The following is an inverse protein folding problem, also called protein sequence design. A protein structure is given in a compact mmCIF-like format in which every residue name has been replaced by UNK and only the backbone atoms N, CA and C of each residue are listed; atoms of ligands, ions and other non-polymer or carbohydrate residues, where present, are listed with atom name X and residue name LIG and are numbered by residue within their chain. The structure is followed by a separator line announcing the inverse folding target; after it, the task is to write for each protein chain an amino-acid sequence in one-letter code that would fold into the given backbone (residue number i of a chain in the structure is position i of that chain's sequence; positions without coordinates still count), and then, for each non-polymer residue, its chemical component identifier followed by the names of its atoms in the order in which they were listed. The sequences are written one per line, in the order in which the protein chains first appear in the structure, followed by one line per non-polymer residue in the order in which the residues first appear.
data_IF_704374130350
#
_entry.id   IF_704374130350
#
_cell.length_a   1.000
_cell.length_b   1.000
_cell.length_c   1.000
_cell.angle_alpha   90.00
_cell.angle_beta   90.00
_cell.angle_gamma   90.00
#
_symmetry.space_group_name_H-M   'P 1'
#
loop_
_entity.id
_entity.type
_entity.pdbx_description
1 polymer ?
#
# COMPACT_ATOMS: atom_id res chain seq x y z
N UNK A 1 16.41 -41.27 -22.95
CA UNK A 1 15.65 -40.63 -21.81
C UNK A 1 14.82 -39.66 -22.50
N UNK A 2 13.22 -40.20 -22.10
CA UNK A 2 11.95 -40.19 -22.82
C UNK A 2 11.62 -39.08 -22.59
N UNK A 3 11.12 -37.68 -22.71
CA UNK A 3 10.67 -36.71 -21.85
C UNK A 3 10.01 -36.96 -21.19
N UNK A 4 8.96 -37.64 -21.09
CA UNK A 4 7.83 -38.51 -20.55
C UNK A 4 8.58 -38.96 -19.47
N UNK A 5 9.30 -39.49 -19.32
CA UNK A 5 10.04 -40.16 -17.76
C UNK A 5 10.81 -39.23 -16.87
N UNK A 6 11.55 -38.28 -17.68
CA UNK A 6 11.88 -37.12 -17.06
C UNK A 6 11.00 -36.31 -16.55
N UNK A 7 9.90 -36.54 -17.12
CA UNK A 7 8.92 -35.33 -16.22
C UNK A 7 7.98 -36.09 -15.36
N UNK A 8 7.82 -37.37 -15.39
CA UNK A 8 7.30 -38.15 -13.87
C UNK A 8 8.59 -38.18 -12.67
N UNK A 9 9.78 -38.54 -13.08
CA UNK A 9 10.86 -38.50 -12.32
C UNK A 9 10.88 -36.97 -11.41
N UNK A 10 10.69 -36.24 -12.27
CA UNK A 10 11.24 -35.11 -11.31
C UNK A 10 9.28 -34.18 -11.00
N UNK A 11 8.77 -34.81 -11.35
CA UNK A 11 7.08 -34.78 -10.27
C UNK A 11 6.75 -35.65 -9.25
N UNK A 12 7.53 -36.86 -9.39
CA UNK A 12 8.00 -37.48 -7.90
C UNK A 12 8.89 -36.70 -7.22
N UNK A 13 9.45 -35.78 -7.34
CA UNK A 13 10.36 -35.53 -6.34
C UNK A 13 9.95 -33.80 -5.56
N UNK A 14 8.86 -33.45 -6.50
CA UNK A 14 8.32 -32.46 -5.42
C UNK A 14 7.60 -32.35 -4.45
N UNK A 15 8.35 -31.32 -3.69
CA UNK A 15 7.84 -32.04 -1.94
C UNK A 15 6.18 -30.23 -2.36
N UNK A 16 4.79 -31.40 -1.88
CA UNK A 16 4.13 -29.98 -1.96
C UNK A 16 4.26 -28.52 -1.05
N UNK A 17 4.01 -27.53 -1.60
CA UNK A 17 4.14 -26.49 -0.91
C UNK A 17 2.88 -25.95 -0.51
N UNK A 18 2.81 -25.61 0.53
CA UNK A 18 1.33 -25.13 2.00
C UNK A 18 1.23 -24.03 0.78
N UNK A 19 -0.22 -24.11 0.64
CA UNK A 19 -1.11 -23.01 -0.30
C UNK A 19 -0.76 -21.45 0.46
N UNK A 20 -0.95 -21.61 1.72
CA UNK A 20 -0.67 -20.26 2.47
C UNK A 20 0.86 -19.90 2.46
N UNK A 21 1.87 -20.48 2.29
CA UNK A 21 3.12 -19.90 2.49
C UNK A 21 3.23 -18.60 2.08
N UNK A 22 2.64 -18.18 0.90
CA UNK A 22 3.04 -16.82 0.22
C UNK A 22 2.17 -15.63 0.94
N UNK A 23 1.28 -15.65 1.36
CA UNK A 23 0.56 -14.86 2.17
C UNK A 23 0.97 -14.42 3.61
N UNK A 24 1.83 -15.69 4.13
CA UNK A 24 2.54 -15.91 5.29
C UNK A 24 3.74 -14.75 4.86
N UNK A 25 4.55 -14.96 4.03
CA UNK A 25 5.68 -14.43 3.95
C UNK A 25 5.58 -12.59 4.03
N UNK A 26 4.57 -12.53 3.37
CA UNK A 26 3.82 -10.83 3.21
C UNK A 26 3.28 -10.16 4.38
N UNK A 27 2.35 -11.28 5.10
CA UNK A 27 1.96 -11.37 6.80
C UNK A 27 3.15 -10.68 7.68
N UNK A 28 4.40 -11.61 7.53
CA UNK A 28 5.55 -11.57 8.34
C UNK A 28 6.53 -10.13 7.73
N UNK A 29 6.40 -9.84 6.55
CA UNK A 29 6.71 -8.63 6.21
C UNK A 29 5.81 -7.46 6.61
N UNK A 30 4.72 -7.47 6.38
CA UNK A 30 3.85 -6.50 7.20
C UNK A 30 3.64 -6.00 8.48
N UNK A 31 4.17 -7.02 9.47
CA UNK A 31 4.83 -7.24 10.96
C UNK A 31 5.97 -6.22 11.27
N UNK A 32 7.03 -6.65 10.63
CA UNK A 32 8.08 -5.92 10.71
C UNK A 32 8.34 -4.50 10.05
N UNK A 33 7.54 -4.16 8.55
CA UNK A 33 7.73 -2.97 7.78
C UNK A 33 6.59 -2.12 8.54
N UNK A 34 5.38 -2.59 9.01
CA UNK A 34 4.60 -2.15 9.80
C UNK A 34 5.17 -1.31 11.38
N UNK A 35 5.81 -2.14 12.17
CA UNK A 35 6.67 -1.95 12.97
C UNK A 35 8.04 -0.72 12.82
N UNK A 36 8.47 -0.97 11.49
CA UNK A 36 9.71 -0.23 11.16
C UNK A 36 9.36 1.13 11.21
N UNK A 37 8.18 1.52 9.72
CA UNK A 37 7.37 2.55 10.13
C UNK A 37 6.70 3.18 10.90
N UNK A 38 6.33 2.63 12.30
CA UNK A 38 5.67 3.21 13.84
C UNK A 38 6.82 3.55 14.25
N UNK A 39 8.05 2.81 14.39
CA UNK A 39 9.53 3.52 14.36
C UNK A 39 9.89 4.78 14.54
N UNK A 40 9.72 4.85 13.31
CA UNK A 40 9.88 5.82 12.19
C UNK A 40 8.93 7.38 12.64
N UNK A 41 7.98 6.72 12.68
CA UNK A 41 6.88 8.14 12.75
C UNK A 41 7.12 8.42 14.28
N UNK A 42 7.71 7.77 15.29
CA UNK A 42 7.55 7.62 16.54
C UNK A 42 8.95 8.67 16.83
N UNK A 43 9.70 8.70 16.17
CA UNK A 43 11.39 9.10 16.29
C UNK A 43 11.81 10.43 15.44
N UNK A 44 10.65 10.53 14.55
CA UNK A 44 10.41 11.82 12.99
C UNK A 44 9.84 12.50 13.20
N UNK A 45 8.49 12.02 13.26
CA UNK A 45 7.25 12.95 13.13
C UNK A 45 6.06 13.22 14.25
N UNK A 46 6.83 12.49 15.26
CA UNK A 46 6.30 12.39 16.54
C UNK A 46 4.43 12.16 16.33
N UNK A 47 3.25 11.35 17.53
CA UNK A 47 2.42 11.36 17.49
C UNK A 47 1.54 12.63 17.55
N UNK A 48 0.27 12.11 17.13
CA UNK A 48 -0.36 14.22 16.95
C UNK A 48 -1.07 13.84 18.83
N UNK A 49 -1.05 15.28 18.97
CA UNK A 49 -0.85 15.12 20.73
C UNK A 49 -2.87 15.20 21.34
N UNK A 50 -3.50 15.30 20.05
CA UNK A 50 -5.13 15.21 20.39
C UNK A 50 -5.88 13.35 19.62
N UNK A 51 -4.43 12.91 19.79
CA UNK A 51 -5.23 11.47 18.77
C UNK A 51 -6.24 10.77 19.94
N UNK A 52 -6.56 11.23 21.21
CA UNK A 52 -7.78 10.55 22.00
C UNK A 52 -8.69 11.28 21.57
N UNK A 53 -8.59 12.39 20.89
CA UNK A 53 -9.73 13.51 20.79
C UNK A 53 -10.30 12.58 19.12
N UNK A 54 -9.26 12.44 18.37
CA UNK A 54 -9.34 12.48 17.01
C UNK A 54 -10.24 10.76 16.68
N UNK A 55 -9.64 9.95 17.48
CA UNK A 55 -10.28 8.67 17.40
C UNK A 55 -11.92 8.89 17.57
N UNK A 56 -11.88 9.42 18.03
CA UNK A 56 -13.61 8.82 18.41
C UNK A 56 -14.58 10.07 17.16
N UNK A 57 -14.20 11.19 16.25
CA UNK A 57 -14.53 11.64 15.22
C UNK A 57 -14.57 10.66 13.48
N UNK A 58 -15.46 10.26 13.02
CA UNK A 58 -15.75 10.11 11.45
C UNK A 58 -14.87 9.75 10.87
N UNK A 59 -14.06 10.67 10.51
CA UNK A 59 -13.60 11.44 9.79
C UNK A 59 -11.81 11.11 9.81
N UNK A 60 -11.82 10.60 11.15
CA UNK A 60 -10.50 9.71 11.30
C UNK A 60 -10.87 8.51 11.13
N UNK A 61 -11.77 7.93 11.33
CA UNK A 61 -11.87 6.40 10.81
C UNK A 61 -11.97 6.67 9.40
N UNK A 62 -12.63 7.37 8.57
CA UNK A 62 -12.56 7.32 7.12
C UNK A 62 -11.32 7.07 6.63
N UNK A 63 -10.68 8.37 7.11
CA UNK A 63 -8.90 8.55 6.47
C UNK A 63 -8.27 7.00 7.10
N UNK A 64 -8.17 6.58 8.24
CA UNK A 64 -7.62 5.28 8.38
C UNK A 64 -7.96 4.21 7.36
N UNK A 65 -9.40 3.84 7.73
CA UNK A 65 -9.76 2.64 6.76
C UNK A 65 -9.52 2.50 5.35
N UNK A 66 -9.29 3.94 4.88
CA UNK A 66 -9.17 4.15 3.24
C UNK A 66 -7.87 3.69 2.88
N UNK A 67 -7.03 4.09 3.97
CA UNK A 67 -5.21 3.42 4.61
C UNK A 67 -5.42 1.86 4.63
N UNK A 68 -5.93 1.49 5.37
CA UNK A 68 -6.22 -0.31 5.35
C UNK A 68 -6.75 -0.63 3.80
N UNK A 69 -7.86 -0.28 3.35
CA UNK A 69 -8.46 -0.71 2.44
C UNK A 69 -7.11 -1.07 1.15
N UNK A 70 -6.67 0.16 1.02
CA UNK A 70 -5.45 0.29 0.30
C UNK A 70 -4.20 -0.42 0.23
N UNK A 71 -4.19 -1.14 1.68
CA UNK A 71 -3.12 -1.91 2.39
C UNK A 71 -3.24 -3.43 1.26
N UNK A 72 -4.99 -3.10 2.12
CA UNK A 72 -5.37 -4.63 1.57
C UNK A 72 -5.73 -5.11 0.54
N UNK A 73 -6.12 -4.24 -1.19
CA UNK A 73 -5.76 -4.10 -2.03
C UNK A 73 -4.59 -4.30 -2.83
N UNK A 74 -3.35 -4.05 -2.06
CA UNK A 74 -1.58 -3.76 -2.38
C UNK A 74 -1.50 -5.33 -1.82
N UNK A 75 -1.55 -5.96 -0.71
CA UNK A 75 -1.75 -7.14 -0.44
C UNK A 75 -2.05 -8.34 -1.11
N UNK A 76 -3.35 -7.95 -1.84
CA UNK A 76 -4.11 -9.46 -2.34
C UNK A 76 -3.50 -9.09 -4.03
N UNK A 77 -3.10 -7.90 -4.44
CA UNK A 77 -2.37 -7.61 -5.60
C UNK A 77 -0.82 -8.41 -5.85
N UNK A 78 -0.14 -7.92 -4.71
CA UNK A 78 1.09 -8.47 -4.31
C UNK A 78 0.96 -10.51 -4.48
N UNK A 79 -0.05 -10.62 -3.60
CA UNK A 79 -0.56 -12.01 -3.05
C UNK A 79 -0.55 -12.97 -4.63
N UNK A 80 -1.38 -12.02 -5.37
CA UNK A 80 -1.59 -12.69 -6.99
C UNK A 80 -0.39 -12.60 -7.92
N UNK A 81 0.12 -11.59 -7.91
CA UNK A 81 1.47 -11.55 -8.67
C UNK A 81 2.59 -12.24 -9.29
N UNK A 82 2.70 -12.61 -7.00
CA UNK A 82 3.92 -13.37 -7.38
C UNK A 82 3.76 -15.06 -7.02
N UNK A 83 2.43 -15.28 -7.89
CA UNK A 83 2.09 -16.51 -8.85
C UNK A 83 2.63 -16.32 -10.08
N UNK A 84 2.87 -17.61 -11.10
CA UNK A 84 2.83 -18.15 -12.13
C UNK A 84 1.12 -17.80 -12.42
N UNK A 85 1.09 -16.76 -13.63
CA UNK A 85 0.68 -16.67 -14.51
C UNK A 85 -0.73 -16.17 -13.38
N UNK A 86 -0.53 -15.66 -11.83
CA UNK A 86 -1.29 -14.55 -11.59
C UNK A 86 -1.70 -13.44 -12.00
N UNK A 87 -3.32 -12.74 -11.20
CA UNK A 87 -3.61 -11.87 -11.90
C UNK A 87 -4.33 -10.63 -10.87
N UNK A 88 -3.25 -9.58 -10.62
CA UNK A 88 -3.90 -8.77 -9.33
C UNK A 88 -5.24 -7.57 -9.85
N UNK A 89 -5.87 -8.06 -10.52
CA UNK A 89 -7.23 -7.16 -11.37
C UNK A 89 -7.99 -6.92 -10.18
N UNK A 90 -8.31 -8.62 -8.88
CA UNK A 90 -9.14 -7.69 -7.74
C UNK A 90 -8.79 -6.76 -6.79
N UNK A 91 -6.91 -6.44 -6.75
CA UNK A 91 -7.02 -6.08 -5.80
C UNK A 91 -6.94 -4.55 -6.55
N UNK A 92 -6.44 -4.38 -7.72
CA UNK A 92 -6.22 -3.49 -8.42
C UNK A 92 -8.01 -2.59 -8.56
N UNK A 93 -8.92 -3.46 -8.92
CA UNK A 93 -10.26 -2.91 -8.66
C UNK A 93 -10.80 -2.45 -7.21
N UNK A 94 -10.30 -2.92 -6.07
CA UNK A 94 -10.19 -2.62 -4.93
C UNK A 94 -10.05 -1.55 -4.57
N UNK A 95 -8.13 -0.72 -5.04
CA UNK A 95 -7.91 -0.02 -4.76
C UNK A 95 -8.65 1.38 -5.70
N UNK A 96 -9.41 0.92 -7.01
CA UNK A 96 -9.87 2.26 -7.64
C UNK A 96 -11.00 2.34 -7.57
N UNK A 97 -11.94 1.17 -6.83
CA UNK A 97 -13.13 2.01 -6.09
C UNK A 97 -12.66 2.66 -4.88
N UNK A 98 -12.18 2.20 -3.70
CA UNK A 98 -12.34 2.94 -2.43
C UNK A 98 -11.46 4.47 -3.17
N UNK A 99 -10.52 4.69 -3.75
CA UNK A 99 -10.16 5.69 -4.33
C UNK A 99 -11.11 6.80 -5.39
N UNK A 100 -12.12 5.95 -6.04
CA UNK A 100 -13.05 6.56 -6.84
C UNK A 100 -13.96 6.98 -5.54
N UNK A 101 -14.44 6.41 -4.98
CA UNK A 101 -15.69 6.35 -3.23
C UNK A 101 -14.73 7.53 -2.78
N UNK A 102 -13.65 8.10 -2.47
CA UNK A 102 -12.82 9.09 -2.01
C UNK A 102 -13.18 10.73 -2.77
N UNK A 103 -12.60 9.74 -3.99
CA UNK A 103 -13.27 11.42 -4.77
C UNK A 103 -14.61 12.12 -4.45
N UNK A 104 -15.37 10.99 -4.79
CA UNK A 104 -16.66 11.60 -4.92
C UNK A 104 -17.15 12.38 -3.45
N UNK A 105 -16.60 11.49 -2.27
CA UNK A 105 -16.94 11.99 -0.90
C UNK A 105 -16.08 13.53 -0.85
N UNK A 106 -14.76 14.05 -1.44
CA UNK A 106 -14.18 15.06 -1.50
C UNK A 106 -14.77 15.98 -2.41
N UNK A 107 -14.95 15.57 -3.94
CA UNK A 107 -15.96 16.12 -4.99
C UNK A 107 -17.44 16.98 -3.70
N UNK A 108 -17.52 16.24 -3.47
CA UNK A 108 -19.33 16.44 -2.35
C UNK A 108 -18.94 17.64 -1.28
N UNK A 109 -17.93 17.21 -1.11
CA UNK A 109 -17.24 18.53 0.24
C UNK A 109 -17.11 19.74 -0.35
N UNK A 110 -16.23 19.70 -1.50
CA UNK A 110 -15.89 21.25 -1.80
C UNK A 110 -17.04 21.75 -2.51
N UNK A 111 -17.89 21.12 -2.91
CA UNK A 111 -19.29 21.47 -3.29
C UNK A 111 -20.35 21.91 -2.66
N UNK A 112 -20.18 21.65 -1.26
CA UNK A 112 -21.10 22.06 -0.62
C UNK A 112 -20.31 23.04 0.68
N UNK A 113 -18.72 23.31 0.42
CA UNK A 113 -18.00 24.19 1.01
C UNK A 113 -18.46 25.73 0.74
N UNK A 114 -18.30 26.63 1.06
CA UNK A 114 -18.13 28.37 0.81
C UNK A 114 -16.80 28.45 -0.34
N UNK A 115 -16.93 29.10 -1.14
CA UNK A 115 -15.96 29.28 -2.39
C UNK A 115 -14.97 29.82 -2.13
N UNK A 116 -15.24 30.53 -0.91
CA UNK A 116 -13.54 31.37 -0.06
C UNK A 116 -12.49 30.29 0.90
N UNK A 117 -13.75 29.17 1.10
CA UNK A 117 -13.30 27.84 2.51
C UNK A 117 -12.40 26.86 0.96
N UNK A 118 -12.97 26.94 0.43
CA UNK A 118 -12.81 25.56 -0.54
C UNK A 118 -10.95 25.12 -0.64
N UNK A 119 -10.35 26.49 -0.99
CA UNK A 119 -8.62 26.18 -1.06
C UNK A 119 -8.28 25.43 -0.01
N UNK A 120 -8.45 25.98 0.83
CA UNK A 120 -8.08 26.14 2.33
C UNK A 120 -8.79 24.27 3.00
N UNK A 121 -9.29 24.29 2.41
CA UNK A 121 -10.05 22.50 2.56
C UNK A 121 -9.28 21.78 2.02
N UNK A 122 -9.09 21.70 0.60
CA UNK A 122 -8.58 21.36 -0.23
C UNK A 122 -7.04 21.51 0.08
N UNK A 123 -6.12 22.30 0.04
CA UNK A 123 -5.17 22.23 0.81
C UNK A 123 -4.50 22.01 1.68
N UNK A 124 -5.45 21.93 2.95
CA UNK A 124 -4.87 22.09 4.52
C UNK A 124 -3.23 22.40 4.49
N UNK A 125 -3.38 22.20 5.80
CA UNK A 125 -1.76 23.08 6.44
C UNK A 125 -0.37 22.35 5.98
N UNK A 126 -0.77 20.52 5.62
CA UNK A 126 0.16 19.72 5.35
C UNK A 126 0.53 19.28 4.44
N UNK A 127 -0.33 19.78 2.71
CA UNK A 127 -0.05 19.45 1.99
C UNK A 127 1.41 18.73 1.36
N UNK A 128 1.82 20.32 1.51
CA UNK A 128 3.46 19.76 1.22
C UNK A 128 4.25 18.75 1.33
N UNK A 129 4.53 18.42 2.68
CA UNK A 129 4.66 17.07 3.17
C UNK A 129 4.17 15.74 3.40
N UNK A 130 2.85 15.98 3.49
CA UNK A 130 2.02 14.31 2.99
C UNK A 130 2.73 13.39 2.31
N UNK A 131 2.54 13.83 1.20
CA UNK A 131 3.02 12.73 0.17
C UNK A 131 4.23 12.16 0.15
N UNK A 132 5.44 13.22 1.01
CA UNK A 132 6.70 12.52 1.06
C UNK A 132 7.00 11.99 2.23
N UNK A 133 5.85 11.91 3.42
CA UNK A 133 6.27 11.12 4.96
C UNK A 133 5.49 9.87 4.55
N UNK A 134 4.46 10.04 3.46
CA UNK A 134 3.67 8.60 3.31
C UNK A 134 4.79 7.93 2.89
N UNK A 135 5.12 8.19 1.67
CA UNK A 135 6.79 7.82 0.49
C UNK A 135 7.48 7.01 2.13
N UNK A 136 8.10 8.03 2.64
CA UNK A 136 9.42 7.56 4.30
C UNK A 136 8.68 6.72 4.94
N UNK A 137 7.56 6.47 5.51
CA UNK A 137 7.30 5.46 6.14
C UNK A 137 6.76 4.26 5.56
N UNK A 138 7.04 4.08 3.99
CA UNK A 138 6.38 3.27 3.66
C UNK A 138 7.76 2.10 3.04
N UNK A 139 8.80 3.02 3.59
CA UNK A 139 10.21 2.55 2.96
C UNK A 139 10.32 1.07 3.42
N UNK A 140 10.56 0.54 4.67
CA UNK A 140 10.61 -0.88 5.69
C UNK A 140 9.70 -1.42 4.82
N UNK A 141 8.52 -1.09 4.78
CA UNK A 141 7.34 -2.59 4.19
C UNK A 141 7.57 -2.76 2.80
N UNK A 142 7.93 -1.82 2.03
CA UNK A 142 8.70 -1.47 0.26
C UNK A 142 9.69 -2.24 0.40
N UNK A 143 10.93 -2.39 1.06
CA UNK A 143 12.09 -3.25 1.37
C UNK A 143 11.89 -4.57 1.21
N UNK A 144 10.88 -4.64 2.53
CA UNK A 144 10.83 -6.08 3.17
C UNK A 144 9.67 -6.68 1.78
N UNK A 145 8.67 -6.48 1.54
CA UNK A 145 7.53 -6.82 0.20
C UNK A 145 8.28 -7.10 -0.86
N UNK A 146 9.55 -6.34 -1.67
CA UNK A 146 10.01 -6.61 -2.31
C UNK A 146 11.39 -7.58 -2.32
N UNK A 147 11.50 -7.75 -1.05
CA UNK A 147 12.86 -8.87 -0.79
C UNK A 147 11.97 -10.23 -0.84
N UNK A 148 10.44 -10.55 -0.41
CA UNK A 148 9.70 -11.27 -0.67
C UNK A 148 9.35 -11.86 -2.00
N UNK A 149 8.76 -10.94 -2.79
CA UNK A 149 8.42 -11.05 -3.69
C UNK A 149 9.67 -11.17 -4.68
N UNK A 150 10.87 -11.02 -4.56
CA UNK A 150 11.86 -11.54 -5.31
C UNK A 150 12.36 -13.32 -4.89
N UNK A 151 11.60 -13.65 -3.58
CA UNK A 151 11.64 -15.41 -3.86
C UNK A 151 10.85 -16.10 -4.54
N UNK A 152 9.63 -15.81 -5.36
CA UNK A 152 8.52 -15.77 -4.99
C UNK A 152 8.72 -15.79 -7.23
N UNK A 153 9.78 -15.07 -7.72
CA UNK A 153 9.92 -14.92 -9.03
C UNK A 153 8.44 -15.01 -9.86
N UNK A 154 7.78 -13.63 -9.68
CA UNK A 154 7.33 -12.80 -10.54
C UNK A 154 7.37 -12.93 -12.08
N UNK A 155 6.21 -12.95 -12.42
CA UNK A 155 6.64 -12.75 -14.32
C UNK A 155 6.28 -11.23 -15.05
N UNK A 156 5.68 -10.31 -14.22
CA UNK A 156 5.32 -9.06 -14.39
C UNK A 156 6.20 -7.78 -13.46
N UNK A 157 7.35 -8.14 -13.08
CA UNK A 157 7.90 -7.37 -12.89
C UNK A 157 7.64 -5.85 -12.01
N UNK A 158 7.04 -5.00 -13.21
CA UNK A 158 6.54 -3.74 -12.75
C UNK A 158 5.24 -3.83 -12.12
N UNK A 159 4.20 -4.85 -12.49
CA UNK A 159 3.57 -4.69 -12.17
C UNK A 159 3.30 -5.55 -10.18
N UNK A 160 3.80 -6.39 -9.80
CA UNK A 160 3.97 -7.27 -8.56
C UNK A 160 4.82 -6.05 -7.45
N UNK A 161 6.00 -4.97 -8.60
CA UNK A 161 6.90 -3.85 -7.88
C UNK A 161 5.69 -2.95 -7.28
N UNK A 162 4.57 -2.33 -8.17
CA UNK A 162 3.65 -1.86 -8.07
C UNK A 162 2.56 -2.06 -6.74
N UNK A 163 2.41 -3.78 -6.76
CA UNK A 163 1.51 -4.02 -5.91
C UNK A 163 2.02 -4.50 -4.25
N UNK A 164 4.19 -4.44 -4.35
CA UNK A 164 4.25 -3.81 -3.42
C UNK A 164 4.40 -1.94 -2.67
N UNK A 165 4.36 -1.51 -3.82
CA UNK A 165 4.35 -0.11 -3.58
C UNK A 165 2.89 0.33 -2.58
N UNK A 166 1.67 -0.28 -3.70
CA UNK A 166 0.36 -0.18 -3.25
C UNK A 166 0.29 -0.62 -1.72
N UNK A 167 0.94 -1.39 -1.33
CA UNK A 167 0.99 -1.93 -0.14
C UNK A 167 1.45 -1.59 1.00
N UNK A 168 2.73 -1.43 0.42
CA UNK A 168 3.72 -0.53 1.72
C UNK A 168 2.92 0.51 1.87
N UNK A 169 2.52 1.33 0.37
CA UNK A 169 2.01 2.96 0.70
C UNK A 169 0.71 2.97 1.64
N UNK A 170 -0.17 1.96 1.53
CA UNK A 170 -1.63 1.91 2.39
C UNK A 170 -1.35 1.82 3.57
N UNK A 171 -0.52 0.89 4.27
CA UNK A 171 -0.18 0.85 5.59
C UNK A 171 0.65 1.95 6.05
N UNK A 172 1.58 2.71 5.18
CA UNK A 172 2.13 4.00 5.61
C UNK A 172 1.18 4.91 6.07
N UNK A 173 0.03 5.14 5.09
CA UNK A 173 -1.46 5.72 5.22
C UNK A 173 -1.41 5.65 6.60
N UNK A 174 -2.00 4.43 6.82
CA UNK A 174 -2.87 3.64 8.15
C UNK A 174 -1.88 4.19 9.47
N UNK A 175 -0.65 4.11 9.44
CA UNK A 175 0.81 4.43 10.29
C UNK A 175 0.75 6.49 10.05
N UNK A 176 0.99 6.72 9.13
CA UNK A 176 1.03 8.49 8.95
C UNK A 176 -0.64 9.02 9.71
N UNK A 177 -1.86 8.13 9.75
CA UNK A 177 -3.08 8.47 10.10
C UNK A 177 -2.89 9.05 11.88
N UNK A 178 -1.36 8.11 12.63
CA UNK A 178 -1.68 8.86 13.89
C UNK A 178 -0.51 10.29 14.31
N UNK A 179 -0.42 10.70 13.15
CA UNK A 179 0.69 11.78 13.08
C UNK A 179 -0.33 13.04 12.40
N UNK A 180 -0.84 13.01 11.30
CA UNK A 180 -1.16 14.16 10.66
C UNK A 180 -2.43 14.37 10.97
N UNK A 181 -2.93 15.72 11.07
CA UNK A 181 -3.97 16.33 11.77
C UNK A 181 -5.10 16.28 10.70
N UNK A 182 -4.54 16.87 9.31
CA UNK A 182 -5.94 16.63 8.36
C UNK A 182 -6.90 15.47 8.51
N UNK A 183 -8.48 16.08 8.27
CA UNK A 183 -9.41 14.88 8.17
C UNK A 183 -10.49 14.95 6.70
N UNK A 184 -10.00 15.95 6.62
CA UNK A 184 -10.98 16.38 4.97
C UNK A 184 -10.97 15.75 3.82
N UNK A 185 -11.96 15.28 3.83
CA UNK A 185 -12.02 13.70 2.53
C UNK A 185 -11.68 14.59 1.11
N UNK A 186 -11.84 16.14 0.91
CA UNK A 186 -10.96 16.57 -0.49
C UNK A 186 -9.30 16.38 -0.08
N UNK A 187 -9.18 16.83 1.10
CA UNK A 187 -7.26 16.63 1.42
C UNK A 187 -6.79 14.88 1.58
N UNK A 188 -7.97 13.95 1.41
CA UNK A 188 -7.80 12.87 1.56
C UNK A 188 -7.23 12.69 0.29
N UNK A 189 -8.73 12.95 -0.36
CA UNK A 189 -8.30 12.29 -1.77
C UNK A 189 -7.39 12.47 -2.94
N UNK A 190 -7.00 14.03 -2.52
CA UNK A 190 -5.57 14.44 -3.10
C UNK A 190 -4.19 13.58 -2.59
N UNK A 191 -3.70 14.72 -1.72
CA UNK A 191 -2.87 14.48 -0.86
C UNK A 191 -2.44 13.45 -0.63
N UNK A 192 -2.90 12.54 0.29
CA UNK A 192 -3.32 11.09 0.74
C UNK A 192 -2.76 10.39 -0.24
N UNK A 193 -3.73 10.43 -0.83
CA UNK A 193 -3.51 9.47 -2.20
C UNK A 193 -2.61 9.69 -3.19
N UNK A 194 -1.94 10.76 -3.11
CA UNK A 194 -0.81 11.36 -3.66
C UNK A 194 0.40 10.46 -3.46
N UNK A 195 0.24 10.30 -2.34
CA UNK A 195 1.36 9.05 -1.02
C UNK A 195 1.36 8.12 -1.82
N UNK A 196 0.70 7.63 -1.40
CA UNK A 196 0.11 5.81 -1.92
C UNK A 196 0.73 6.09 -3.51
N UNK A 197 0.17 7.06 -4.61
CA UNK A 197 0.81 7.16 -5.92
C UNK A 197 2.15 7.10 -5.95
N UNK A 198 2.90 7.66 -5.33
CA UNK A 198 4.46 7.92 -5.35
C UNK A 198 4.68 6.68 -4.65
N UNK A 199 4.20 6.15 -3.84
CA UNK A 199 4.84 4.71 -3.22
C UNK A 199 4.82 3.82 -4.57
N UNK A 200 3.53 3.57 -4.85
CA UNK A 200 3.06 2.56 -5.84
C UNK A 200 4.12 2.59 -7.18
N UNK A 201 4.52 4.13 -7.38
CA UNK A 201 5.57 4.43 -8.90
C UNK A 201 6.83 4.21 -8.58
N UNK A 202 6.80 4.39 -7.08
CA UNK A 202 8.73 3.45 -6.66
C UNK A 202 8.43 2.04 -6.88
N UNK A 203 7.51 2.03 -6.49
CA UNK A 203 7.56 0.47 -6.42
C UNK A 203 7.27 -0.54 -7.60
N UNK A 204 6.68 0.17 -8.41
CA UNK A 204 7.10 -0.13 -10.13
C UNK A 204 8.12 -0.33 -10.37
N UNK A 205 8.77 1.04 -10.51
CA UNK A 205 10.61 1.04 -10.36
C UNK A 205 11.27 0.40 -10.14
N UNK A 206 11.05 -0.10 -8.88
CA UNK A 206 12.32 -0.70 -8.42
C UNK A 206 11.64 -2.45 -8.46
N UNK A 207 11.06 -2.65 -8.89
CA UNK A 207 10.42 -3.97 -9.37
C UNK A 207 10.97 -4.54 -10.28
N UNK A 208 11.08 -3.36 -11.19
CA UNK A 208 11.98 -3.97 -12.47
C UNK A 208 13.19 -4.26 -12.66
N UNK A 209 13.95 -3.84 -11.59
CA UNK A 209 15.61 -3.91 -11.28
C UNK A 209 15.35 -4.83 -9.76
N UNK A 210 14.66 -5.02 -8.84
CA UNK A 210 15.21 -5.84 -7.86
C UNK A 210 14.54 -7.40 -8.01
N UNK A 211 13.41 -7.42 -9.23
CA UNK A 211 12.95 -8.69 -9.15
C UNK A 211 13.23 -9.51 -10.44
N UNK A 212 14.39 -9.13 -10.65
CA UNK A 212 14.79 -10.09 -12.52
C UNK A 212 15.73 -11.14 -11.83
N UNK A 213 15.27 -11.72 -12.36
CA UNK A 213 16.01 -13.23 -12.46
C UNK A 213 17.93 -12.85 -12.86
N UNK A 214 18.15 -13.23 -11.96
CA UNK A 214 19.98 -13.77 -12.36
C UNK A 214 20.07 -15.12 -12.32
#
# INVERSE_FOLDING_TARGET
VQTDELIDRLALDVAPVRRAAVGRRFAVALVFGAAGAFVLLLNWLHMRPDLAQAVRTAHWWLKMTYGLVLAMAGFVAVERLSRPAGSGRRGIGLALAAFALLVVLGAAQLVTTAPEDRMSVWLGQSWRHCPYNILALSGPLLLASLFVARGLAPTRLALAGAACGLFAGGTAMAVYCLHCPETEPAFIATWYSAGAILTTAVGAALGRFALRWR
#
